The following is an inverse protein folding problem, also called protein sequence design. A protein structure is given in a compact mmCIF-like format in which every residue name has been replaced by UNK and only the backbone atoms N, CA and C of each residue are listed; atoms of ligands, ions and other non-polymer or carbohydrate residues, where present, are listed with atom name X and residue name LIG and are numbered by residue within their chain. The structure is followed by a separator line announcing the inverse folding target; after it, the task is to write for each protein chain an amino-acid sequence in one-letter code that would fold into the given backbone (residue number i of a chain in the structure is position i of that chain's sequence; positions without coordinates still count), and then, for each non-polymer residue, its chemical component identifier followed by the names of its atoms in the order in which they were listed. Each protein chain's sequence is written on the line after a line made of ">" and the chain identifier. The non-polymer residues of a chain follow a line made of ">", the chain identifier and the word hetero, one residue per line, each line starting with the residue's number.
data_IF_861604300688
#
_entry.id   IF_861604300688
#
_cell.length_a   1.000
_cell.length_b   1.000
_cell.length_c   1.000
_cell.angle_alpha   90.00
_cell.angle_beta   90.00
_cell.angle_gamma   90.00
#
_symmetry.space_group_name_H-M   'P 1'
#
loop_
_entity.id
_entity.type
_entity.pdbx_description
1 polymer ?
#
# COMPACT_ATOMS: atom_id res chain seq x y z
N UNK A 1 -3.62 33.83 13.69
CA UNK A 1 -4.64 32.74 14.33
C UNK A 1 -3.70 31.77 13.41
N UNK A 2 -3.62 31.26 14.20
CA UNK A 2 -3.36 29.98 14.13
C UNK A 2 -3.85 28.44 13.56
N UNK A 3 -3.54 28.43 12.19
CA UNK A 3 -4.92 27.41 11.44
C UNK A 3 -3.56 25.95 12.51
N UNK A 4 -5.47 25.43 13.21
CA UNK A 4 -4.91 24.31 13.33
C UNK A 4 -5.04 23.21 12.54
N UNK A 5 -3.85 22.42 12.19
CA UNK A 5 -3.48 21.47 10.99
C UNK A 5 -4.01 20.32 11.74
N UNK A 6 -5.45 19.91 11.07
CA UNK A 6 -6.22 18.99 11.54
C UNK A 6 -5.64 17.91 10.45
N UNK A 7 -4.40 17.12 11.53
CA UNK A 7 -4.07 16.36 10.72
C UNK A 7 -4.91 14.85 10.92
N UNK A 8 -6.28 14.60 9.85
CA UNK A 8 -7.09 13.51 10.05
C UNK A 8 -6.18 12.45 9.48
N UNK A 9 -5.88 11.56 10.02
CA UNK A 9 -5.30 10.25 10.05
C UNK A 9 -5.92 9.51 8.60
N UNK A 10 -4.98 9.59 7.18
CA UNK A 10 -5.53 8.53 6.63
C UNK A 10 -4.97 7.31 5.92
N UNK A 11 -5.66 6.38 6.98
CA UNK A 11 -4.84 5.18 6.45
C UNK A 11 -4.71 4.44 5.10
N UNK A 12 -5.79 4.88 4.47
CA UNK A 12 -5.21 4.02 2.82
C UNK A 12 -3.30 4.69 2.52
N UNK A 13 -2.85 5.99 3.10
CA UNK A 13 -1.61 6.04 2.75
C UNK A 13 -0.57 4.80 3.70
N UNK A 14 -0.52 4.76 4.93
CA UNK A 14 0.28 3.35 5.66
C UNK A 14 -0.24 2.24 4.55
N UNK A 15 -1.33 2.33 4.34
CA UNK A 15 -1.85 0.64 3.99
C UNK A 15 -0.77 0.74 2.28
N UNK A 16 -0.94 1.80 1.90
CA UNK A 16 -0.19 1.19 0.35
C UNK A 16 1.34 1.65 0.84
N UNK A 17 1.67 1.95 1.82
CA UNK A 17 3.36 2.11 2.57
C UNK A 17 3.99 1.08 2.30
N UNK A 18 3.34 0.35 3.30
CA UNK A 18 3.67 -1.24 3.69
C UNK A 18 3.35 -2.15 2.73
N UNK A 19 2.35 -1.81 1.93
CA UNK A 19 2.30 -2.87 0.53
C UNK A 19 3.36 -2.39 -0.08
N UNK A 20 4.01 -1.72 -0.89
CA UNK A 20 5.35 -1.39 -1.63
C UNK A 20 6.16 -1.39 -0.90
N UNK A 21 6.53 -1.32 0.60
CA UNK A 21 7.86 -1.81 1.28
C UNK A 21 7.91 -3.39 1.26
N UNK A 22 7.02 -4.12 1.16
CA UNK A 22 6.68 -5.53 1.83
C UNK A 22 6.96 -5.97 -0.03
N UNK A 23 6.37 -5.38 -1.23
CA UNK A 23 7.17 -5.60 -2.24
C UNK A 23 8.67 -5.41 -2.81
N UNK A 24 9.01 -4.31 -1.97
CA UNK A 24 10.33 -3.91 -2.36
C UNK A 24 11.17 -4.90 -1.62
N UNK A 25 11.10 -5.13 -0.42
CA UNK A 25 11.87 -6.56 0.17
C UNK A 25 11.99 -7.60 -0.33
N UNK A 26 10.85 -8.03 -1.25
CA UNK A 26 11.11 -9.32 -2.31
C UNK A 26 11.92 -9.18 -3.13
N UNK A 27 11.95 -7.64 -3.49
CA UNK A 27 12.81 -7.61 -5.38
C UNK A 27 14.08 -6.60 -3.91
N UNK A 28 14.42 -6.42 -2.70
CA UNK A 28 15.56 -6.76 -2.41
C UNK A 28 16.17 -7.78 -2.14
N UNK A 29 15.44 -8.59 -1.68
CA UNK A 29 15.75 -10.52 -1.16
C UNK A 29 16.15 -11.55 -2.85
N UNK A 30 15.47 -11.10 -3.71
CA UNK A 30 15.80 -11.39 -5.14
C UNK A 30 17.23 -10.75 -5.49
N UNK A 31 17.70 -9.67 -5.32
CA UNK A 31 19.19 -9.26 -5.79
C UNK A 31 19.95 -9.49 -4.92
N UNK A 32 19.18 -9.72 -3.50
CA UNK A 32 20.97 -10.51 -2.75
C UNK A 32 20.92 -11.81 -3.20
N UNK A 33 19.93 -12.70 -3.43
CA UNK A 33 20.20 -13.76 -3.62
C UNK A 33 20.61 -14.60 -4.99
N UNK A 34 20.73 -13.35 -5.81
CA UNK A 34 20.64 -13.67 -7.51
C UNK A 34 19.68 -14.59 -7.97
N UNK A 35 18.71 -14.97 -7.13
CA UNK A 35 17.33 -15.89 -7.91
C UNK A 35 16.30 -15.27 -7.70
N UNK A 36 15.05 -15.93 -8.32
CA UNK A 36 13.81 -15.17 -7.50
C UNK A 36 13.46 -15.82 -6.18
N UNK A 37 12.93 -14.96 -5.63
CA UNK A 37 12.51 -15.34 -4.48
C UNK A 37 11.09 -16.03 -4.00
N UNK A 38 10.49 -15.44 -4.93
CA UNK A 38 9.23 -15.74 -5.58
C UNK A 38 8.60 -15.68 -6.93
N UNK A 39 8.36 -16.75 -7.58
CA UNK A 39 7.64 -17.07 -8.93
C UNK A 39 6.93 -15.83 -9.50
N UNK A 40 7.05 -15.39 -10.31
CA UNK A 40 6.65 -14.15 -11.02
C UNK A 40 4.87 -14.46 -11.22
N UNK A 41 4.24 -15.78 -11.09
CA UNK A 41 3.12 -15.60 -11.42
C UNK A 41 2.23 -15.25 -9.91
N UNK A 42 2.95 -15.88 -8.73
CA UNK A 42 2.86 -15.56 -7.72
C UNK A 42 2.83 -14.13 -7.56
N UNK A 43 3.72 -13.24 -7.85
CA UNK A 43 4.39 -11.80 -7.24
C UNK A 43 3.29 -11.20 -7.99
N UNK A 44 2.68 -11.49 -9.56
CA UNK A 44 1.98 -10.11 -10.65
C UNK A 44 0.58 -10.67 -9.22
N UNK A 45 0.06 -12.00 -8.90
CA UNK A 45 -1.04 -12.00 -8.38
C UNK A 45 -1.43 -11.86 -6.99
N UNK A 46 0.16 -11.17 -6.12
CA UNK A 46 0.03 -10.70 -4.78
C UNK A 46 -0.55 -8.99 -5.08
N UNK A 47 0.30 -8.90 -6.26
CA UNK A 47 0.21 -7.25 -6.66
C UNK A 47 -1.15 -6.54 -7.40
N UNK A 48 -1.59 -7.47 -7.92
CA UNK A 48 -3.25 -7.14 -8.44
C UNK A 48 -4.37 -7.39 -7.17
N UNK A 49 -4.01 -8.15 -6.18
CA UNK A 49 -4.70 -8.51 -4.71
C UNK A 49 -4.26 -7.40 -3.83
N UNK A 50 -2.76 -6.81 -4.11
CA UNK A 50 -2.35 -5.73 -3.10
C UNK A 50 -2.94 -4.73 -3.44
N UNK A 51 -2.81 -3.75 -4.76
CA UNK A 51 -3.23 -2.79 -5.35
C UNK A 51 -5.23 -2.97 -5.53
N UNK A 52 -6.19 -4.30 -5.17
CA UNK A 52 -7.16 -4.18 -4.84
C UNK A 52 -7.81 -3.76 -3.79
N UNK A 53 -7.25 -4.35 -2.96
CA UNK A 53 -7.03 -4.10 -1.13
C UNK A 53 -6.59 -2.38 -1.13
N UNK A 54 -5.35 -1.71 -2.17
CA UNK A 54 -4.96 -0.48 -1.41
C UNK A 54 -6.18 0.64 -2.16
N UNK A 55 -6.57 -0.15 -3.03
CA UNK A 55 -7.79 0.67 -3.66
C UNK A 55 -9.21 1.08 -2.80
N UNK A 56 -9.10 -0.29 -2.35
CA UNK A 56 -10.67 -0.43 -1.44
C UNK A 56 -10.72 0.36 0.15
N UNK A 57 -9.27 0.29 0.43
CA UNK A 57 -9.30 1.28 2.06
C UNK A 57 -9.18 2.89 1.58
N UNK A 58 -8.41 2.90 0.64
CA UNK A 58 -8.58 4.61 0.09
C UNK A 58 -9.77 4.75 -0.44
N UNK A 59 -10.43 4.35 -1.12
CA UNK A 59 -11.90 4.84 -1.09
C UNK A 59 -12.86 4.79 -0.23
N UNK A 60 -12.51 3.83 0.89
CA UNK A 60 -13.08 4.00 2.36
C UNK A 60 -13.39 4.87 3.23
N UNK A 61 -11.65 5.13 3.26
CA UNK A 61 -10.53 6.47 3.59
C UNK A 61 -11.70 7.87 3.04
N UNK A 62 -11.55 7.95 1.80
CA UNK A 62 -11.85 9.08 1.12
C UNK A 62 -13.18 9.71 1.62
N UNK A 63 -14.80 8.20 1.56
CA UNK A 63 -16.00 8.00 1.53
C UNK A 63 -16.00 8.98 3.18
N UNK A 64 -15.53 8.84 3.98
CA UNK A 64 -15.44 9.41 5.33
C UNK A 64 -15.29 11.11 5.18
N UNK A 65 -15.06 11.55 3.68
CA UNK A 65 -14.72 12.67 3.03
C UNK A 65 -16.19 13.66 3.13
N UNK A 66 -17.39 13.04 2.99
CA UNK A 66 -18.97 13.19 2.09
C UNK A 66 -19.84 13.13 3.14
N UNK A 67 -19.65 13.04 4.91
CA UNK A 67 -20.67 13.10 5.60
C UNK A 67 -20.66 14.65 6.42
N UNK A 68 -21.96 15.30 5.56
CA UNK A 68 -22.01 16.97 6.06
C UNK A 68 -22.61 16.75 7.67
#
# INVERSE_FOLDING_TARGET
>A
MARRIRHRFDPGAPVAGLFFLAVAGVFLAGGLSGEPVVPLEVLVAALLIGLGVVGIVRVLSAGRRRDP
#
